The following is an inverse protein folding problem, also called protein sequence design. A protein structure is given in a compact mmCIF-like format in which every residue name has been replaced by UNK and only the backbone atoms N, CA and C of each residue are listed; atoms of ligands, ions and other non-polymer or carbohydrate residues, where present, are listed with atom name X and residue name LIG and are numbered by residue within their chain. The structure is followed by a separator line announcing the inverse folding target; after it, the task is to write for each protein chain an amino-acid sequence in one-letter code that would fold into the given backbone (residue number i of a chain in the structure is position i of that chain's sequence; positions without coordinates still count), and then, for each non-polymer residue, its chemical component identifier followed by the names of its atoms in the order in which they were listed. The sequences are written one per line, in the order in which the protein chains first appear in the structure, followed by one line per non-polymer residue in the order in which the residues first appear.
data_IF_975348676801
#
_entry.id   IF_975348676801
#
_cell.length_a   1.000
_cell.length_b   1.000
_cell.length_c   1.000
_cell.angle_alpha   90.00
_cell.angle_beta   90.00
_cell.angle_gamma   90.00
#
_symmetry.space_group_name_H-M   'P 1'
#
loop_
_entity.id
_entity.type
_entity.pdbx_description
1 polymer ?
#
# COMPACT_ATOMS: atom_id res chain seq x y z
N UNK A 1 -0.92 11.46 -11.69
CA UNK A 1 -0.23 13.04 -11.35
C UNK A 1 -0.40 12.33 -9.28
N UNK A 2 0.61 12.78 -9.14
CA UNK A 2 1.62 12.53 -7.87
C UNK A 2 1.59 14.09 -6.86
N UNK A 3 0.32 13.41 -6.24
CA UNK A 3 0.17 14.65 -4.98
C UNK A 3 1.60 14.56 -4.06
N UNK A 4 1.75 16.10 -4.02
CA UNK A 4 3.11 16.59 -3.20
C UNK A 4 3.19 16.05 -1.63
N UNK A 5 3.75 15.26 -1.31
CA UNK A 5 4.09 14.64 0.18
C UNK A 5 4.32 16.19 1.58
N UNK A 6 4.80 17.14 0.45
CA UNK A 6 4.53 18.02 2.31
C UNK A 6 3.15 18.70 2.39
N UNK A 7 2.19 17.98 2.24
CA UNK A 7 0.47 17.93 3.08
C UNK A 7 0.36 16.87 3.84
N UNK A 8 1.24 15.73 4.15
CA UNK A 8 0.71 14.69 5.34
C UNK A 8 0.92 15.35 6.95
N UNK A 9 0.14 16.08 6.75
CA UNK A 9 0.21 16.48 8.70
C UNK A 9 -1.16 16.02 9.40
N UNK A 10 -1.33 14.30 9.02
CA UNK A 10 -2.49 13.55 9.32
C UNK A 10 -1.06 12.30 10.08
N UNK A 11 -2.02 11.76 11.17
CA UNK A 11 -1.35 10.57 11.90
C UNK A 11 -1.50 9.77 10.75
N UNK A 12 -0.61 9.15 10.45
CA UNK A 12 -0.17 8.08 9.49
C UNK A 12 0.13 6.61 10.17
N UNK A 13 -0.71 5.60 9.81
CA UNK A 13 -0.17 4.18 10.77
C UNK A 13 0.84 3.89 10.38
N UNK A 14 2.64 3.67 11.15
CA UNK A 14 3.88 2.55 10.12
C UNK A 14 3.19 1.41 10.35
N UNK A 15 3.36 0.58 9.51
CA UNK A 15 3.37 -0.92 9.31
C UNK A 15 4.24 -1.56 10.20
N UNK A 16 4.61 -1.19 11.53
CA UNK A 16 5.49 -1.98 12.61
C UNK A 16 6.17 -3.37 12.04
N UNK A 17 5.05 -4.01 11.87
CA UNK A 17 5.23 -5.59 11.64
C UNK A 17 5.67 -5.76 10.25
N UNK A 18 4.84 -5.05 9.23
CA UNK A 18 5.68 -4.96 8.41
C UNK A 18 7.15 -4.82 8.27
N UNK A 19 7.75 -3.81 8.81
CA UNK A 19 9.14 -3.23 8.59
C UNK A 19 9.32 -4.33 9.22
N UNK A 20 9.17 -5.18 10.37
CA UNK A 20 10.26 -5.89 10.87
C UNK A 20 10.23 -7.25 9.90
N UNK A 21 9.01 -7.68 9.75
CA UNK A 21 9.25 -8.51 8.00
C UNK A 21 10.26 -7.89 7.06
N UNK A 22 10.21 -7.14 6.32
CA UNK A 22 11.27 -6.38 5.39
C UNK A 22 12.70 -6.28 6.08
N UNK A 23 13.18 -6.26 7.41
CA UNK A 23 14.20 -5.94 7.86
C UNK A 23 15.01 -7.63 8.17
N UNK A 24 14.10 -8.42 8.16
CA UNK A 24 14.59 -9.77 8.68
C UNK A 24 14.87 -10.50 7.21
N UNK A 25 13.97 -10.14 6.31
CA UNK A 25 14.19 -10.62 4.86
C UNK A 25 15.48 -9.92 4.16
N UNK A 26 15.83 -8.72 4.40
CA UNK A 26 16.82 -7.96 4.32
C UNK A 26 17.94 -7.96 4.31
N UNK A 27 18.02 -8.44 5.71
CA UNK A 27 18.93 -8.86 6.62
C UNK A 27 19.84 -10.54 6.12
N UNK A 28 18.70 -11.12 5.69
CA UNK A 28 18.71 -12.92 5.78
C UNK A 28 19.12 -13.20 4.16
N UNK A 29 18.16 -12.25 3.29
CA UNK A 29 18.45 -12.66 1.89
C UNK A 29 19.05 -11.40 1.38
N UNK A 30 20.26 -11.08 1.18
CA UNK A 30 21.24 -9.81 0.30
C UNK A 30 20.86 -9.54 -0.64
N UNK A 31 20.62 -10.51 -1.59
CA UNK A 31 20.29 -10.69 -3.30
C UNK A 31 18.89 -10.90 -3.52
N UNK A 32 17.77 -10.90 -2.42
CA UNK A 32 16.41 -10.71 -2.83
C UNK A 32 15.97 -9.73 -4.11
N UNK A 33 14.71 -9.88 -4.54
CA UNK A 33 14.18 -9.45 -4.84
C UNK A 33 12.47 -9.32 -4.06
N UNK A 34 11.92 -8.41 -3.99
CA UNK A 34 10.78 -8.24 -2.82
C UNK A 34 10.09 -7.16 -4.21
N UNK A 35 8.65 -8.00 -4.05
CA UNK A 35 7.25 -7.14 -4.49
C UNK A 35 6.71 -7.20 -3.15
N UNK A 36 5.89 -5.85 -2.34
CA UNK A 36 4.86 -5.99 -1.77
C UNK A 36 3.66 -4.96 -1.93
N UNK A 37 2.19 -5.47 -2.18
CA UNK A 37 1.17 -4.76 -2.63
C UNK A 37 0.01 -4.81 -1.58
N UNK A 38 -0.32 -4.06 -1.29
CA UNK A 38 -1.66 -3.11 -0.61
C UNK A 38 -2.19 -1.77 -0.79
N UNK A 39 -3.15 -1.86 -0.51
CA UNK A 39 -4.21 -0.15 -0.29
C UNK A 39 -2.92 0.90 0.06
N UNK A 40 -2.78 1.48 -0.57
CA UNK A 40 -1.89 2.87 -0.15
C UNK A 40 -3.44 4.51 0.07
N UNK A 41 -4.51 4.63 -0.02
CA UNK A 41 -4.85 5.02 0.63
C UNK A 41 -6.73 3.84 0.73
N UNK A 42 -7.32 4.25 1.71
CA UNK A 42 -8.93 3.46 1.87
C UNK A 42 -10.08 4.90 1.80
N UNK A 43 -10.69 4.19 0.93
CA UNK A 43 -12.24 5.24 0.58
C UNK A 43 -12.96 5.87 1.87
N UNK A 44 -13.49 6.83 1.90
CA UNK A 44 -13.85 7.32 2.95
C UNK A 44 -15.06 6.09 3.64
N UNK A 45 -15.34 5.79 4.85
CA UNK A 45 -16.40 5.16 5.75
C UNK A 45 -17.93 5.48 4.91
N UNK A 46 -18.60 4.79 4.79
CA UNK A 46 -20.31 4.77 4.46
C UNK A 46 -20.78 5.06 5.80
N UNK A 47 -20.13 4.46 6.86
CA UNK A 47 -20.95 4.85 8.03
C UNK A 47 -21.31 6.37 8.12
N UNK A 48 -20.41 7.92 7.58
CA UNK A 48 -20.63 8.81 7.58
C UNK A 48 -22.24 9.28 7.04
N UNK A 49 -23.00 8.33 6.42
CA UNK A 49 -24.46 8.82 6.11
C UNK A 49 -25.53 8.43 6.98
N UNK A 50 -24.74 8.24 7.99
CA UNK A 50 -26.34 8.37 9.04
C UNK A 50 -25.52 9.55 10.10
N UNK A 51 -27.06 10.00 10.39
CA UNK A 51 -27.18 11.42 11.13
C UNK A 51 -26.30 11.38 12.48
N UNK A 52 -25.01 12.11 12.50
CA UNK A 52 -24.09 12.17 13.86
C UNK A 52 -24.89 12.17 14.72
N UNK A 53 -25.43 10.84 15.46
CA UNK A 53 -25.77 11.29 17.14
C UNK A 53 -24.23 11.37 17.53
N UNK A 54 -24.20 13.07 17.84
CA UNK A 54 -23.24 13.46 18.99
C UNK A 54 -22.02 12.92 20.17
N UNK A 55 -21.77 11.79 19.62
CA UNK A 55 -20.91 10.89 20.28
C UNK A 55 -19.78 11.29 20.10
N UNK A 56 -19.43 10.92 18.98
CA UNK A 56 -17.77 11.02 18.24
C UNK A 56 -17.14 12.47 18.24
N UNK A 57 -16.52 13.06 19.25
CA UNK A 57 -16.20 14.02 19.27
C UNK A 57 -14.78 14.50 18.47
N UNK A 58 -15.03 13.88 17.17
CA UNK A 58 -13.91 13.81 15.97
C UNK A 58 -13.78 13.43 14.65
N UNK A 59 -14.16 14.47 13.96
CA UNK A 59 -14.14 14.27 12.14
C UNK A 59 -13.02 13.33 11.91
N UNK A 60 -13.26 11.93 10.97
CA UNK A 60 -12.08 11.50 10.71
C UNK A 60 -11.27 11.45 9.91
N UNK A 61 -9.61 11.59 10.37
CA UNK A 61 -8.66 11.84 9.29
C UNK A 61 -8.74 11.46 8.66
N UNK A 62 -7.77 12.29 8.03
CA UNK A 62 -7.51 11.68 6.43
C UNK A 62 -6.69 10.48 6.52
N UNK A 63 -7.13 9.15 5.94
CA UNK A 63 -6.10 7.76 6.18
C UNK A 63 -6.58 7.53 7.73
N UNK A 64 -7.63 7.70 8.31
CA UNK A 64 -8.31 6.92 9.31
C UNK A 64 -8.59 5.32 9.05
N UNK A 65 -8.11 4.33 9.94
CA UNK A 65 -8.73 3.02 9.41
C UNK A 65 -10.31 2.98 9.60
N UNK A 66 -10.45 2.06 7.98
CA UNK A 66 -11.94 1.31 8.60
C UNK A 66 -12.20 0.32 8.80
N UNK A 67 -13.41 0.32 9.95
CA UNK A 67 -13.51 -0.96 10.88
C UNK A 67 -14.81 -1.27 9.92
N UNK A 68 -14.87 -2.58 9.08
CA UNK A 68 -15.72 -3.89 8.76
C UNK A 68 -15.91 -4.78 9.19
N UNK A 69 -17.45 -4.82 8.84
CA UNK A 69 -17.74 -6.67 9.41
C UNK A 69 -18.01 -7.59 8.30
N UNK A 70 -17.88 -8.44 8.82
CA UNK A 70 -18.10 -9.39 7.53
C UNK A 70 -19.22 -9.32 6.47
N UNK A 71 -20.19 -8.46 7.06
CA UNK A 71 -21.45 -8.27 5.75
C UNK A 71 -21.24 -7.08 5.19
N UNK A 72 -20.18 -6.32 5.19
CA UNK A 72 -19.50 -5.10 4.67
C UNK A 72 -19.99 -4.10 5.29
N UNK A 73 -20.38 -3.90 6.23
CA UNK A 73 -21.15 -2.87 6.89
C UNK A 73 -19.42 -2.03 7.19
N UNK A 74 -19.85 -0.73 7.34
CA UNK A 74 -18.74 0.00 7.78
C UNK A 74 -19.04 0.41 9.35
N UNK A 75 -18.04 0.49 10.37
CA UNK A 75 -18.34 0.95 11.67
C UNK A 75 -17.73 2.12 11.74
N UNK A 76 -18.10 3.00 13.17
CA UNK A 76 -17.58 4.30 13.27
C UNK A 76 -16.32 3.75 14.31
N UNK A 77 -16.01 3.03 14.86
CA UNK A 77 -15.20 2.81 15.52
C UNK A 77 -15.42 0.96 16.16
N UNK A 78 -14.10 0.11 16.07
CA UNK A 78 -13.70 -0.94 16.83
C UNK A 78 -14.57 -1.59 17.81
N UNK A 79 -15.05 -0.08 19.11
CA UNK A 79 -15.64 -0.16 20.23
C UNK A 79 -17.15 -0.27 20.05
N UNK A 80 -17.80 0.12 18.43
CA UNK A 80 -19.04 -0.07 18.38
C UNK A 80 -19.45 -1.65 18.45
N UNK A 81 -18.85 -2.75 18.06
CA UNK A 81 -18.68 -4.34 18.14
C UNK A 81 -19.45 -4.43 19.45
N UNK A 82 -20.43 -3.78 20.34
CA UNK A 82 -21.02 -4.35 21.38
C UNK A 82 -21.77 -5.51 21.53
N UNK A 83 -22.25 -5.98 20.07
CA UNK A 83 -22.30 -7.91 20.12
C UNK A 83 -21.26 -8.36 19.83
N UNK A 84 -21.04 -9.43 20.87
CA UNK A 84 -20.13 -10.59 21.48
C UNK A 84 -19.96 -11.57 20.00
N UNK A 85 -20.82 -10.95 19.01
CA UNK A 85 -20.58 -12.19 17.63
C UNK A 85 -20.02 -10.80 15.97
N UNK A 86 -20.13 -9.78 16.28
CA UNK A 86 -19.40 -9.05 15.26
C UNK A 86 -17.82 -9.43 15.14
N UNK A 87 -17.65 -10.17 13.97
CA UNK A 87 -16.37 -10.12 13.90
C UNK A 87 -16.01 -8.86 12.70
N UNK A 88 -14.95 -7.98 13.00
CA UNK A 88 -14.52 -7.28 11.84
C UNK A 88 -13.17 -7.14 11.37
N UNK A 89 -12.77 -6.72 10.27
CA UNK A 89 -11.59 -6.51 10.07
C UNK A 89 -11.12 -4.76 9.91
N UNK A 90 -9.69 -4.15 10.77
CA UNK A 90 -9.35 -3.31 10.61
C UNK A 90 -8.73 -2.98 9.87
N UNK A 91 -8.98 -1.61 8.61
CA UNK A 91 -7.59 -1.84 7.59
C UNK A 91 -7.47 -0.53 7.42
N UNK A 92 -6.01 -0.44 7.56
CA UNK A 92 -4.89 0.75 7.19
C UNK A 92 -4.53 0.99 6.12
N UNK A 93 -4.43 1.78 5.66
CA UNK A 93 -3.49 2.27 4.57
C UNK A 93 -1.97 2.35 4.79
N UNK A 94 -1.89 2.06 3.69
CA UNK A 94 -0.27 1.37 4.06
C UNK A 94 0.72 2.82 3.25
N UNK A 95 1.66 3.49 4.36
CA UNK A 95 2.31 4.40 3.37
C UNK A 95 3.60 3.32 2.96
N UNK A 96 3.82 3.32 1.67
CA UNK A 96 4.85 2.96 1.11
C UNK A 96 6.46 3.66 0.57
N UNK A 97 5.85 5.37 0.98
CA UNK A 97 7.06 6.29 0.76
C UNK A 97 7.90 5.81 2.21
N UNK A 98 7.03 5.90 3.34
CA UNK A 98 7.99 5.57 4.39
C UNK A 98 8.80 4.73 4.72
N UNK A 99 7.91 3.05 3.98
CA UNK A 99 8.35 1.71 3.95
C UNK A 99 9.92 1.67 2.75
N UNK A 100 10.04 2.78 1.55
CA UNK A 100 10.65 2.70 0.85
C UNK A 100 11.81 3.83 1.37
N UNK A 101 11.75 4.13 2.09
CA UNK A 101 12.65 5.21 3.05
C UNK A 101 13.13 4.29 4.27
N UNK A 102 12.60 3.65 5.23
CA UNK A 102 12.81 2.63 5.50
C UNK A 102 13.52 1.33 5.05
N UNK A 103 13.54 0.60 4.49
CA UNK A 103 14.10 0.05 3.28
C UNK A 103 15.13 0.53 2.62
N UNK A 104 15.56 1.21 2.45
CA UNK A 104 17.39 2.35 2.16
C UNK A 104 17.49 2.81 3.48
N UNK A 105 17.01 3.15 4.48
CA UNK A 105 17.51 3.30 6.00
C UNK A 105 18.36 2.02 6.36
N UNK A 106 17.55 0.68 6.46
CA UNK A 106 17.93 -0.71 6.51
C UNK A 106 19.94 -0.92 5.53
N UNK A 107 19.82 -0.78 4.10
CA UNK A 107 20.53 -1.16 2.98
C UNK A 107 20.45 0.37 2.16
N UNK A 108 21.42 1.30 2.07
CA UNK A 108 21.28 2.20 1.36
C UNK A 108 21.93 2.21 -0.07
N UNK A 109 22.43 0.61 -0.67
CA UNK A 109 22.59 0.25 -1.60
C UNK A 109 21.42 -0.50 -2.32
N UNK A 110 20.02 -0.34 -2.29
CA UNK A 110 18.95 -1.67 -2.61
C UNK A 110 18.61 -0.46 -3.49
N UNK A 111 18.35 -0.91 -4.29
CA UNK A 111 17.29 -0.34 -5.49
C UNK A 111 15.99 -0.52 -4.98
N UNK A 112 14.92 0.88 -4.94
CA UNK A 112 13.99 0.59 -3.81
C UNK A 112 12.71 1.70 -4.91
N UNK A 113 11.68 1.26 -5.41
CA UNK A 113 10.59 1.80 -6.10
C UNK A 113 9.72 1.38 -5.58
N UNK A 114 8.83 2.76 -5.83
CA UNK A 114 7.60 2.66 -5.07
C UNK A 114 6.60 3.23 -6.35
N UNK A 115 5.17 2.23 -6.70
CA UNK A 115 4.59 2.88 -7.96
C UNK A 115 2.86 2.35 -7.62
N UNK A 116 2.30 2.89 -8.80
CA UNK A 116 0.52 2.06 -8.42
C UNK A 116 0.79 0.97 -8.94
N UNK A 117 0.00 -0.22 -8.90
CA UNK A 117 -0.60 -1.35 -9.36
C UNK A 117 -0.34 -1.75 -10.55
N UNK A 118 -0.85 -0.87 -11.79
CA UNK A 118 -1.26 -0.93 -12.41
C UNK A 118 -0.15 -0.70 -13.38
N UNK A 119 0.90 0.53 -13.42
CA UNK A 119 2.20 1.03 -13.24
C UNK A 119 3.46 -0.21 -13.68
N UNK A 120 3.28 -0.78 -11.90
CA UNK A 120 4.41 -1.85 -11.65
C UNK A 120 3.75 -3.12 -12.97
N UNK A 121 2.59 -3.42 -12.80
CA UNK A 121 2.39 -4.56 -13.79
C UNK A 121 2.46 -4.42 -15.18
N UNK A 122 2.00 -3.24 -15.86
CA UNK A 122 2.67 -2.67 -17.16
C UNK A 122 4.43 -2.94 -17.55
N UNK A 123 4.78 -2.24 -16.27
CA UNK A 123 6.49 -2.56 -16.36
C UNK A 123 6.80 -3.80 -16.46
N UNK A 124 6.44 -4.68 -15.61
CA UNK A 124 6.94 -6.16 -15.34
C UNK A 124 6.48 -7.29 -16.17
N UNK A 125 5.22 -7.23 -16.77
CA UNK A 125 4.12 -7.87 -17.25
C UNK A 125 2.96 -7.50 -18.07
N UNK A 126 4.11 -6.58 -18.79
CA UNK A 126 3.03 -6.07 -20.36
C UNK A 126 2.55 -6.97 -20.90
N UNK A 127 3.03 -8.02 -21.65
CA UNK A 127 2.22 -9.22 -22.80
C UNK A 127 1.34 -9.59 -21.71
N UNK A 128 1.44 -10.19 -20.63
CA UNK A 128 0.13 -10.46 -20.17
C UNK A 128 -0.95 -9.82 -19.60
N UNK A 129 -0.17 -8.53 -19.91
CA UNK A 129 -1.64 -7.64 -19.12
C UNK A 129 -2.59 -7.54 -20.50
N UNK A 130 -1.87 -7.14 -21.71
CA UNK A 130 -3.08 -7.13 -22.46
C UNK A 130 -4.03 -8.51 -22.86
N UNK A 131 -3.41 -10.19 -22.68
CA UNK A 131 -4.65 -10.93 -22.41
C UNK A 131 -5.40 -10.73 -21.49
N UNK A 132 -5.79 -10.05 -20.45
CA UNK A 132 -6.54 -9.68 -19.27
C UNK A 132 -7.69 -8.88 -19.97
N UNK A 133 -7.09 -8.02 -21.00
CA UNK A 133 -8.36 -6.83 -21.57
C UNK A 133 -9.33 -7.50 -22.03
N UNK A 134 -10.49 -7.03 -21.77
CA UNK A 134 -11.76 -7.54 -21.89
C UNK A 134 -11.71 -7.20 -23.73
N UNK A 135 -11.80 -8.16 -24.78
CA UNK A 135 -11.75 -7.89 -25.84
C UNK A 135 -12.96 -6.76 -26.95
N UNK A 136 -13.90 -6.41 -25.72
CA UNK A 136 -14.84 -5.34 -26.33
C UNK A 136 -14.60 -4.15 -25.94
N UNK A 137 -14.18 -3.78 -24.51
CA UNK A 137 -14.16 -2.73 -23.85
C UNK A 137 -12.68 -2.40 -23.93
N UNK A 138 -11.53 -3.35 -24.15
CA UNK A 138 -10.41 -2.90 -24.09
C UNK A 138 -10.03 -2.88 -22.61
N UNK A 139 -11.21 -3.43 -21.35
CA UNK A 139 -11.02 -3.02 -19.87
C UNK A 139 -10.37 -3.46 -19.29
N UNK A 140 -9.17 -3.82 -18.36
CA UNK A 140 -8.58 -4.83 -17.59
C UNK A 140 -8.64 -4.32 -15.73
N UNK A 141 -9.45 -5.38 -15.38
CA UNK A 141 -9.68 -4.92 -14.10
C UNK A 141 -8.18 -5.03 -12.91
N UNK A 142 -7.24 -5.56 -13.41
CA UNK A 142 -6.19 -5.48 -12.32
C UNK A 142 -5.34 -4.22 -13.29
N UNK A 143 -5.71 -3.69 -14.22
CA UNK A 143 -5.13 -2.34 -14.24
C UNK A 143 -6.18 -1.27 -13.99
N UNK A 144 -7.64 -1.26 -13.93
CA UNK A 144 -8.32 0.05 -13.91
C UNK A 144 -9.05 -0.73 -12.73
N UNK A 145 -9.32 -1.27 -11.91
CA UNK A 145 -9.70 -1.39 -10.29
C UNK A 145 -9.33 -0.96 -9.31
N UNK A 146 -7.73 -1.22 -9.24
CA UNK A 146 -7.11 -1.02 -8.63
C UNK A 146 -6.35 0.20 -7.91
N UNK A 147 -6.64 1.53 -8.42
CA UNK A 147 -5.92 2.29 -8.13
C UNK A 147 -5.62 2.88 -6.80
N UNK A 148 -6.54 2.15 -5.90
CA UNK A 148 -5.79 2.63 -3.95
C UNK A 148 -4.61 1.49 -4.33
N UNK A 149 -4.27 0.81 -5.09
CA UNK A 149 -3.44 -0.25 -4.78
C UNK A 149 -1.32 0.30 -5.26
N UNK A 150 -0.88 -0.08 -4.36
CA UNK A 150 0.87 0.39 -4.74
C UNK A 150 1.31 -0.90 -4.36
N UNK A 151 2.95 -0.90 -5.63
CA UNK A 151 3.50 -1.78 -5.18
C UNK A 151 4.70 -0.99 -4.71
N UNK A 152 5.31 -1.76 -3.64
CA UNK A 152 7.32 -1.53 -3.39
C UNK A 152 7.90 -2.79 -3.72
N UNK A 153 8.64 -2.27 -5.07
CA UNK A 153 9.71 -2.84 -5.25
C UNK A 153 11.21 -2.69 -4.46
N UNK A 154 11.36 -3.51 -3.97
CA UNK A 154 12.84 -3.73 -3.76
C UNK A 154 13.57 -4.78 -4.25
N UNK A 155 15.13 -4.35 -4.49
CA UNK A 155 15.57 -5.52 -4.98
C UNK A 155 17.18 -4.92 -4.85
N UNK A 156 18.15 -5.71 -5.40
CA UNK A 156 19.70 -5.18 -4.90
C UNK A 156 20.48 -4.68 -5.95
N UNK A 157 20.63 -3.04 -5.80
CA UNK A 157 21.04 -2.11 -7.00
C UNK A 157 22.74 -2.78 -7.45
N UNK A 158 22.35 -2.89 -9.12
CA UNK A 158 23.40 -3.33 -9.67
C UNK A 158 25.00 -2.53 -9.24
N UNK A 159 25.44 -3.22 -8.69
CA UNK A 159 26.80 -2.73 -8.62
C UNK A 159 27.61 -2.23 -10.06
N UNK A 160 27.78 -1.56 -10.48
CA UNK A 160 28.39 -1.41 -12.11
C UNK A 160 29.81 -1.87 -11.63
N UNK A 161 30.15 -2.71 -12.15
CA UNK A 161 31.49 -2.72 -12.23
C UNK A 161 31.82 -1.51 -13.10
N UNK A 162 32.92 -0.63 -12.53
CA UNK A 162 33.63 0.14 -13.44
C UNK A 162 34.69 -0.77 -14.20
N UNK A 163 34.54 -1.47 -15.24
CA UNK A 163 35.16 -1.94 -16.45
C UNK A 163 36.64 -0.69 -16.23
N UNK A 164 37.29 -1.06 -15.35
CA UNK A 164 38.87 -0.44 -15.28
C UNK A 164 39.57 -1.28 -17.11
N UNK A 165 39.48 -0.46 -17.41
CA UNK A 165 39.58 -0.02 -19.09
C UNK A 165 41.19 0.06 -19.21
N UNK A 166 41.61 -1.70 -18.57
CA UNK A 166 43.43 -0.86 -18.86
C UNK A 166 43.71 -1.03 -19.86
N UNK A 167 44.30 -0.54 -20.85
CA UNK A 167 45.59 -0.15 -21.06
C UNK A 167 46.04 1.58 -21.34
#
# INVERSE_FOLDING_TARGET
HAVPYSLFNGATFIPTVACGVLEHILQQRPNISIAVADFDYLPPSQATNTPVNSSLSSIPAQNSPIITDMNDIDHACYLEANSQELLCDILFPTDFQRLASFCKYQRSNLDVKVSKQADFLTDVAKDDMELTKGWLTGYSPLLDDFGNCSVLRVSSGRTEQRSISGK
#
